data_IF_448743585497
#
_entry.id   IF_448743585497
#
_cell.length_a   1.000
_cell.length_b   1.000
_cell.length_c   1.000
_cell.angle_alpha   90.00
_cell.angle_beta   90.00
_cell.angle_gamma   90.00
#
_symmetry.space_group_name_H-M   'P 1'
#
loop_
_entity.id
_entity.type
_entity.pdbx_description
1 polymer ?
#
# COMPACT_ATOMS: atom_id res chain seq x y z
N UNK A 1 -3.56 20.14 -20.15
CA UNK A 1 -4.17 19.98 -19.24
C UNK A 1 -4.68 21.06 -18.44
N UNK A 2 -5.77 21.15 -17.72
CA UNK A 2 -5.61 22.18 -16.71
C UNK A 2 -4.21 22.01 -15.53
N UNK A 3 -4.01 22.97 -14.80
CA UNK A 3 -2.82 23.14 -13.70
C UNK A 3 -3.96 23.23 -12.24
N UNK A 4 -4.57 23.85 -12.42
CA UNK A 4 -5.68 23.92 -11.62
C UNK A 4 -6.81 22.82 -11.09
N UNK A 5 -7.06 22.31 -9.92
CA UNK A 5 -7.98 21.32 -9.34
C UNK A 5 -8.45 22.09 -8.19
N UNK A 6 -10.11 21.34 -8.18
CA UNK A 6 -10.72 22.12 -7.07
C UNK A 6 -10.25 20.68 -5.92
N UNK A 7 -10.55 20.49 -4.89
CA UNK A 7 -10.17 19.65 -3.65
C UNK A 7 -11.49 20.32 -2.57
N UNK A 8 -12.66 19.65 -2.22
CA UNK A 8 -13.26 20.11 -1.12
C UNK A 8 -12.52 19.71 0.16
N UNK A 9 -13.27 20.46 1.34
CA UNK A 9 -13.18 20.08 2.79
C UNK A 9 -13.07 18.08 2.89
N UNK A 10 -14.00 17.50 2.17
CA UNK A 10 -14.40 15.87 2.41
C UNK A 10 -13.22 15.33 1.53
N UNK A 11 -13.38 15.50 0.35
CA UNK A 11 -12.21 15.28 -0.41
C UNK A 11 -10.74 15.20 0.15
N UNK A 12 -10.57 16.29 1.03
CA UNK A 12 -9.23 16.42 1.55
C UNK A 12 -9.04 15.79 2.74
N UNK A 13 -10.29 16.11 3.78
CA UNK A 13 -10.18 14.65 4.60
C UNK A 13 -9.66 12.79 4.20
N UNK A 14 -10.89 12.91 3.20
CA UNK A 14 -10.47 10.91 2.44
C UNK A 14 -8.98 11.17 2.19
N UNK A 15 -8.48 12.27 1.81
CA UNK A 15 -6.77 11.85 1.18
C UNK A 15 -6.01 12.29 2.25
N UNK A 16 -6.22 12.93 3.00
CA UNK A 16 -5.36 13.02 4.06
C UNK A 16 -5.08 11.56 5.14
N UNK A 17 -6.65 11.11 4.97
CA UNK A 17 -6.49 9.75 6.44
C UNK A 17 -5.86 8.72 5.45
N UNK A 18 -6.29 8.59 4.32
CA UNK A 18 -5.58 7.51 3.58
C UNK A 18 -4.01 7.87 3.83
N UNK A 19 -3.35 8.71 3.20
CA UNK A 19 -2.25 8.95 3.67
C UNK A 19 -1.65 8.81 5.13
N UNK A 20 -2.32 9.19 5.77
CA UNK A 20 -1.62 9.25 7.23
C UNK A 20 -1.69 7.13 7.63
N UNK A 21 -2.76 6.87 7.04
CA UNK A 21 -3.08 5.72 7.74
C UNK A 21 -1.64 4.62 6.74
N UNK A 22 -1.35 4.64 5.29
CA UNK A 22 -0.21 4.22 4.99
C UNK A 22 0.86 4.93 5.75
N UNK A 23 0.91 5.60 5.99
CA UNK A 23 2.62 6.44 6.77
C UNK A 23 2.37 5.81 8.03
N UNK A 24 1.68 5.84 9.24
CA UNK A 24 1.15 4.54 10.28
C UNK A 24 1.43 3.23 10.13
N UNK A 25 0.94 2.73 9.05
CA UNK A 25 1.58 1.51 8.37
C UNK A 25 2.56 0.82 8.14
N UNK A 26 3.38 1.97 7.62
CA UNK A 26 4.60 1.67 7.56
C UNK A 26 5.39 1.63 8.10
N UNK A 27 5.40 2.77 8.72
CA UNK A 27 5.66 3.08 10.67
C UNK A 27 5.99 1.86 11.68
N UNK A 28 4.75 1.05 11.78
CA UNK A 28 4.74 -0.45 11.99
C UNK A 28 5.05 -1.49 11.82
N UNK A 29 5.21 -1.51 9.98
CA UNK A 29 6.31 -2.00 9.53
C UNK A 29 7.89 -2.01 9.65
N UNK A 30 7.70 -0.91 9.73
CA UNK A 30 9.31 -0.51 10.41
C UNK A 30 10.31 -0.78 11.48
N UNK A 31 9.00 -1.06 12.88
CA UNK A 31 9.61 -1.30 13.61
C UNK A 31 9.68 -2.69 14.16
N UNK A 32 8.42 -3.23 13.55
CA UNK A 32 8.08 -5.38 13.19
C UNK A 32 9.41 -5.27 12.96
N UNK A 33 10.21 -4.82 11.92
CA UNK A 33 11.51 -5.42 10.74
C UNK A 33 12.37 -5.32 11.53
N UNK A 34 12.51 -4.24 12.85
CA UNK A 34 13.67 -4.01 13.84
C UNK A 34 13.54 -5.21 14.99
N UNK A 35 12.41 -5.37 15.52
CA UNK A 35 11.99 -6.33 16.15
C UNK A 35 12.12 -7.58 15.95
N UNK A 36 12.67 -8.02 14.09
CA UNK A 36 12.90 -9.22 13.74
C UNK A 36 11.29 -10.21 13.85
N UNK A 37 10.34 -9.33 13.89
CA UNK A 37 9.25 -10.25 13.37
C UNK A 37 8.85 -10.10 12.13
N UNK A 38 9.16 -9.40 11.17
CA UNK A 38 8.92 -9.16 9.45
C UNK A 38 10.61 -9.62 9.18
N UNK A 39 10.92 -10.19 8.56
CA UNK A 39 12.24 -11.16 7.92
C UNK A 39 12.27 -10.74 6.60
N UNK A 40 13.28 -11.16 5.95
CA UNK A 40 13.79 -10.79 4.50
C UNK A 40 13.57 -9.60 3.66
N UNK A 41 12.79 -9.25 3.09
CA UNK A 41 12.86 -7.98 2.20
C UNK A 41 11.64 -7.09 3.13
N UNK A 42 11.60 -5.46 3.21
CA UNK A 42 10.79 -5.22 3.14
C UNK A 42 11.07 -3.57 2.88
N UNK A 43 10.40 -3.03 1.65
CA UNK A 43 10.56 -2.11 1.36
C UNK A 43 9.41 -0.93 1.82
N UNK A 44 9.69 0.19 2.74
CA UNK A 44 8.67 1.04 2.88
C UNK A 44 8.08 2.10 2.20
N UNK A 45 7.26 2.09 2.31
CA UNK A 45 6.23 3.21 0.98
C UNK A 45 6.61 5.10 1.70
N UNK A 46 6.78 4.70 2.82
CA UNK A 46 6.74 6.21 3.12
C UNK A 46 7.76 7.28 3.01
N UNK A 47 7.04 8.46 3.12
CA UNK A 47 7.35 9.57 2.29
C UNK A 47 7.01 9.94 0.66
N UNK A 48 6.11 8.59 -0.08
CA UNK A 48 5.99 8.44 -1.57
C UNK A 48 3.88 8.35 -1.14
N UNK A 49 3.13 8.74 0.18
CA UNK A 49 1.95 8.75 0.27
C UNK A 49 1.47 9.01 -1.33
N UNK A 50 1.71 10.11 -1.08
CA UNK A 50 0.59 11.27 -2.28
C UNK A 50 0.86 10.39 -3.23
N UNK A 51 1.64 9.93 -4.04
CA UNK A 51 1.65 8.55 -5.46
C UNK A 51 0.34 8.14 -5.48
N UNK A 52 0.36 7.14 -4.36
CA UNK A 52 -0.85 6.27 -4.39
C UNK A 52 -2.29 6.80 -4.06
N UNK A 53 -2.17 7.60 -3.53
CA UNK A 53 -3.36 8.58 -3.01
C UNK A 53 -4.08 9.41 -3.85
N UNK A 54 -2.74 10.36 -4.25
CA UNK A 54 -3.19 10.79 -5.86
C UNK A 54 -3.59 10.45 -6.93
N UNK A 55 -3.12 9.52 -7.19
CA UNK A 55 -3.59 8.95 -8.38
C UNK A 55 -4.92 7.76 -8.10
N UNK A 56 -4.94 7.30 -6.79
CA UNK A 56 -6.64 6.61 -6.75
C UNK A 56 -7.52 7.31 -6.50
N UNK A 57 -7.07 8.81 -6.30
CA UNK A 57 -8.40 10.12 -6.37
C UNK A 57 -8.87 10.33 -7.70
N UNK A 58 -8.19 10.25 -9.11
CA UNK A 58 -8.24 9.93 -10.11
C UNK A 58 -8.60 8.87 -10.85
N UNK A 59 -8.78 7.47 -9.73
CA UNK A 59 -8.74 6.06 -10.64
C UNK A 59 -10.60 6.06 -10.96
N UNK A 60 -10.95 5.24 -12.07
CA UNK A 60 -12.20 4.73 -11.76
C UNK A 60 -12.42 3.41 -10.75
N UNK A 61 -13.52 2.66 -10.68
CA UNK A 61 -13.24 1.47 -9.97
C UNK A 61 -13.02 0.25 -10.84
N UNK A 62 -12.77 0.02 -12.17
CA UNK A 62 -12.54 -0.78 -12.77
C UNK A 62 -11.04 -0.22 -13.14
N UNK A 63 -10.43 0.40 -13.11
CA UNK A 63 -9.00 0.26 -13.55
C UNK A 63 -7.86 -0.30 -13.09
N UNK A 64 -7.04 -0.86 -13.59
CA UNK A 64 -5.83 -2.08 -12.90
C UNK A 64 -4.97 -0.99 -12.80
N UNK A 65 -3.85 -1.68 -11.26
CA UNK A 65 -2.73 -1.32 -11.26
C UNK A 65 -1.73 -2.58 -10.77
N UNK A 66 -0.73 -1.91 -11.39
CA UNK A 66 0.46 -3.00 -11.28
C UNK A 66 1.79 -1.91 -10.56
N UNK A 67 2.64 -2.33 -9.85
CA UNK A 67 3.59 -2.20 -9.83
C UNK A 67 4.73 -2.80 -9.28
N UNK A 68 5.97 -2.14 -8.66
CA UNK A 68 6.78 -3.29 -8.01
C UNK A 68 7.14 -3.49 -6.96
N UNK A 69 8.19 -4.10 -6.22
CA UNK A 69 8.24 -4.65 -4.83
C UNK A 69 8.07 -3.63 -3.59
N UNK A 70 7.67 -2.38 -3.84
CA UNK A 70 7.79 -0.93 -2.87
C UNK A 70 5.94 -0.68 -3.12
N UNK A 71 5.05 -2.10 -2.65
CA UNK A 71 3.39 -1.64 -3.03
C UNK A 71 2.78 -1.88 -2.09
N UNK A 72 3.14 -2.05 -0.25
CA UNK A 72 2.41 -1.60 0.60
C UNK A 72 1.65 -0.91 0.64
N UNK A 73 1.38 0.79 0.06
CA UNK A 73 0.51 1.70 0.43
C UNK A 73 -0.38 1.56 -0.91
N UNK A 74 0.32 0.81 -2.14
CA UNK A 74 -0.78 0.41 -3.04
C UNK A 74 -1.64 -0.75 -2.81
N UNK A 75 -0.98 -1.98 -2.28
CA UNK A 75 -1.80 -2.60 -1.32
C UNK A 75 -3.10 -1.92 -0.58
N UNK A 76 -2.86 -1.16 0.23
CA UNK A 76 -4.11 -0.76 0.81
C UNK A 76 -5.05 0.19 0.34
N UNK A 77 -4.19 1.20 -0.79
CA UNK A 77 -5.25 1.81 -1.78
C UNK A 77 -6.25 0.38 -2.51
N UNK A 78 -5.75 -0.54 -2.97
CA UNK A 78 -6.37 -1.52 -3.55
C UNK A 78 -7.40 -2.12 -3.15
N UNK A 79 -7.82 -1.94 -1.64
CA UNK A 79 -8.58 -2.65 -0.96
C UNK A 79 -8.38 -3.63 0.01
N UNK A 80 -6.69 -4.18 0.28
CA UNK A 80 -6.72 -4.51 1.68
C UNK A 80 -6.50 -3.68 3.14
N UNK A 81 -6.95 -4.32 3.81
CA UNK A 81 -6.85 -3.18 5.18
C UNK A 81 -5.91 -3.27 5.51
N UNK A 82 -5.23 -2.29 6.20
CA UNK A 82 -3.90 -2.30 7.45
C UNK A 82 -3.29 -3.63 8.14
N UNK A 83 -4.26 -4.01 8.77
CA UNK A 83 -4.18 -5.73 9.31
C UNK A 83 -3.97 -6.31 7.74
N UNK A 84 -4.53 -7.00 7.34
CA UNK A 84 -4.02 -7.75 5.97
C UNK A 84 -2.63 -7.75 5.14
N UNK A 85 -2.22 -6.56 5.60
CA UNK A 85 -1.14 -6.45 4.71
C UNK A 85 0.27 -6.37 6.12
N UNK A 86 -0.02 -5.77 7.46
CA UNK A 86 0.46 -6.42 8.06
C UNK A 86 0.88 -7.86 8.74
N UNK A 87 -0.34 -8.40 8.67
CA UNK A 87 -0.39 -9.71 8.56
C UNK A 87 0.32 -10.72 7.60
N UNK A 88 0.64 -10.23 6.27
CA UNK A 88 0.72 -10.79 5.20
C UNK A 88 2.57 -10.46 5.13
N UNK A 89 3.25 -9.11 5.96
CA UNK A 89 4.58 -9.01 6.11
C UNK A 89 5.22 -9.73 7.17
N UNK A 90 4.06 -9.95 8.24
CA UNK A 90 4.52 -10.77 9.54
C UNK A 90 4.38 -12.08 9.43
N UNK A 91 3.82 -12.62 7.93
CA UNK A 91 3.96 -14.39 7.36
C UNK A 91 2.74 -15.55 8.26
N UNK A 92 1.70 -14.48 8.51
CA UNK A 92 0.49 -14.97 9.45
C UNK A 92 -0.40 -15.61 8.13
N UNK A 93 -1.01 -16.58 8.52
CA UNK A 93 -2.40 -17.19 7.79
C UNK A 93 -2.92 -15.67 7.12
N UNK A 94 -3.53 -15.11 8.30
CA UNK A 94 -4.54 -14.06 7.98
C UNK A 94 -3.93 -12.92 6.96
N UNK A 95 -2.96 -12.76 6.59
CA UNK A 95 -2.38 -11.93 5.68
C UNK A 95 -3.16 -12.24 4.22
N UNK A 96 -2.94 -10.96 3.12
CA UNK A 96 -3.34 -11.30 2.12
C UNK A 96 -2.96 -12.08 0.79
N UNK A 97 -2.01 -12.83 1.32
CA UNK A 97 -1.67 -14.29 0.96
C UNK A 97 -1.26 -15.57 1.18
N UNK A 98 -1.96 -15.48 2.86
CA UNK A 98 -1.70 -15.99 3.86
C UNK A 98 -0.15 -16.47 4.02
N UNK A 99 0.40 -15.17 4.46
CA UNK A 99 2.06 -15.42 4.64
C UNK A 99 2.69 -16.02 3.77
N UNK A 100 2.28 -16.54 2.13
CA UNK A 100 3.07 -16.96 1.37
C UNK A 100 3.85 -16.20 0.29
N UNK A 101 3.47 -14.88 0.26
CA UNK A 101 3.81 -13.43 -0.50
C UNK A 101 4.64 -13.23 -0.03
N UNK A 102 4.64 -12.41 1.91
CA UNK A 102 5.31 -11.23 2.27
C UNK A 102 5.47 -10.12 1.68
N UNK A 103 6.87 -9.03 1.45
CA UNK A 103 6.81 -7.83 1.92
C UNK A 103 6.15 -7.44 -0.08
N UNK A 104 7.30 -8.20 -0.60
CA UNK A 104 7.29 -7.94 -2.35
C UNK A 104 5.84 -8.34 -2.92
N UNK A 105 4.73 -9.43 -2.35
CA UNK A 105 4.03 -9.94 -3.60
C UNK A 105 2.73 -9.74 -2.73
N UNK A 106 1.88 -8.77 -2.87
CA UNK A 106 0.27 -9.20 -2.69
C UNK A 106 -0.68 -8.73 -3.73
N UNK A 107 -1.45 -9.06 -3.63
CA UNK A 107 -2.74 -8.97 -4.97
C UNK A 107 -3.90 -8.57 -4.16
N UNK A 108 -4.60 -7.97 -4.69
CA UNK A 108 -5.97 -7.66 -4.81
C UNK A 108 -6.58 -7.44 -6.09
N UNK A 109 -8.51 -7.55 -5.91
CA UNK A 109 -8.85 -6.84 -7.24
C UNK A 109 -8.34 -5.89 -8.20
N UNK A 110 -8.07 -6.20 -9.13
CA UNK A 110 -7.41 -5.14 -9.80
C UNK A 110 -6.13 -4.50 -9.68
N UNK A 111 -5.43 -5.15 -8.96
CA UNK A 111 -4.17 -4.78 -8.12
C UNK A 111 -2.84 -5.97 -8.87
N UNK A 112 -2.23 -5.86 -10.07
CA UNK A 112 -1.45 -7.20 -10.03
C UNK A 112 -0.43 -7.05 -9.63
N UNK A 113 -0.24 -6.23 -7.91
CA UNK A 113 0.89 -7.28 -7.20
C UNK A 113 1.95 -6.05 -7.13
N UNK A 114 2.80 -6.96 -6.25
CA UNK A 114 4.19 -6.01 -6.31
C UNK A 114 4.76 -7.22 -6.96
N UNK A 115 5.86 -6.53 -7.40
CA UNK A 115 6.97 -7.29 -8.17
C UNK A 115 8.39 -7.35 -8.18
N UNK A 116 9.04 -8.77 -7.68
CA UNK A 116 10.03 -8.09 -7.57
C UNK A 116 11.38 -8.24 -8.13
N UNK A 117 10.97 -8.48 -9.63
CA UNK A 117 11.78 -8.62 -10.35
C UNK A 117 11.80 -7.11 -11.30
N UNK A 118 12.96 -6.29 -11.13
CA UNK A 118 13.06 -5.00 -11.90
C UNK A 118 12.63 -4.87 -13.31
N UNK A 119 11.60 -4.32 -13.88
CA UNK A 119 11.21 -4.25 -15.40
C UNK A 119 12.13 -4.12 -16.14
#
# INVERSE_FOLDING_TARGET
>A
PSTNVSCTRDDALVLYRKMQTIRRMETSAGNLYKEKIIRGFCHLYSGQEAVAVGMSGAMRPHDMVITAYRAHGWTYIMGIDPLGVLAELTGRVSGCSRGKGGSMHMYSKNFFGGNGIVG
#
